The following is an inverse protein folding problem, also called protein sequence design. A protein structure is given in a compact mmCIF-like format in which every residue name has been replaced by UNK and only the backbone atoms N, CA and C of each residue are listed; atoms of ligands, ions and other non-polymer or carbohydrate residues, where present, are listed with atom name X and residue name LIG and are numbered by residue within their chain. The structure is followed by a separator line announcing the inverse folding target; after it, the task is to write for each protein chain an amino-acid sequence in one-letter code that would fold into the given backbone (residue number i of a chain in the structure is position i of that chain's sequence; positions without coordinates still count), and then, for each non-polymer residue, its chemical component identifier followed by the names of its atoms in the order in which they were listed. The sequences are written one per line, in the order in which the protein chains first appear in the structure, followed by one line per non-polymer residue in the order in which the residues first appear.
data_IF_291528736662
#
_entry.id   IF_291528736662
#
_cell.length_a   1.000
_cell.length_b   1.000
_cell.length_c   1.000
_cell.angle_alpha   90.00
_cell.angle_beta   90.00
_cell.angle_gamma   90.00
#
_symmetry.space_group_name_H-M   'P 1'
#
loop_
_entity.id
_entity.type
_entity.pdbx_description
1 polymer ?
#
# COMPACT_ATOMS: atom_id res chain seq x y z
N UNK A 1 17.30 -54.59 76.82
CA UNK A 1 18.49 -55.03 75.88
C UNK A 1 18.01 -54.00 74.79
N UNK A 2 18.64 -53.48 74.23
CA UNK A 2 18.91 -52.05 73.52
C UNK A 2 19.17 -51.78 71.87
N UNK A 3 19.26 -51.17 71.26
CA UNK A 3 18.40 -50.20 70.61
C UNK A 3 19.01 -49.82 69.02
N UNK A 4 18.33 -49.06 68.10
CA UNK A 4 18.51 -47.72 67.78
C UNK A 4 18.22 -47.62 66.25
N UNK A 5 18.16 -46.08 65.40
CA UNK A 5 18.69 -45.21 65.36
C UNK A 5 17.59 -44.27 64.72
N UNK A 6 17.57 -42.70 65.05
CA UNK A 6 18.83 -41.65 64.99
C UNK A 6 18.29 -40.26 65.53
N UNK A 7 18.56 -39.39 65.89
CA UNK A 7 19.43 -38.38 66.11
C UNK A 7 18.96 -37.06 64.98
N UNK A 8 18.83 -35.67 65.60
CA UNK A 8 19.10 -34.75 66.24
C UNK A 8 18.90 -33.55 65.84
N UNK A 9 18.85 -32.33 66.68
CA UNK A 9 18.16 -30.72 66.84
C UNK A 9 19.38 -30.07 66.52
N UNK A 10 18.95 -29.01 65.63
CA UNK A 10 19.37 -27.72 66.10
C UNK A 10 20.39 -26.65 66.64
N UNK A 11 20.88 -25.25 66.37
CA UNK A 11 21.59 -24.13 66.54
C UNK A 11 22.84 -23.86 66.95
N UNK A 12 23.10 -22.50 66.41
CA UNK A 12 22.23 -21.10 66.54
C UNK A 12 23.65 -20.06 65.69
N UNK A 13 23.06 -18.40 65.32
CA UNK A 13 24.65 -17.34 65.64
C UNK A 13 24.08 -16.80 64.67
N UNK A 14 23.28 -15.52 64.96
CA UNK A 14 23.68 -13.96 65.17
C UNK A 14 24.05 -12.50 64.37
N UNK A 15 22.98 -11.96 64.10
CA UNK A 15 22.90 -10.52 64.58
C UNK A 15 24.80 -9.79 64.61
N UNK A 16 24.71 -8.46 63.76
CA UNK A 16 24.10 -6.99 63.83
C UNK A 16 24.09 -6.54 62.41
N UNK A 17 23.88 -5.32 62.48
CA UNK A 17 23.94 -3.86 61.43
C UNK A 17 23.16 -3.76 60.11
N UNK A 18 22.02 -3.71 59.86
CA UNK A 18 21.53 -2.71 58.81
C UNK A 18 20.06 -1.76 59.18
N UNK A 19 20.15 -1.33 59.72
CA UNK A 19 18.84 -0.60 60.21
C UNK A 19 18.49 0.69 59.35
N UNK A 20 19.58 1.20 58.31
CA UNK A 20 19.44 1.77 57.29
C UNK A 20 19.09 1.05 55.95
N UNK A 21 18.74 0.34 55.88
CA UNK A 21 18.06 -0.90 54.84
C UNK A 21 16.65 -0.68 54.84
N UNK A 22 16.33 -1.20 56.47
CA UNK A 22 14.89 -0.99 56.75
C UNK A 22 13.86 -0.06 56.40
N UNK A 23 14.64 1.18 56.32
CA UNK A 23 14.06 2.41 56.01
C UNK A 23 13.49 2.73 54.31
N UNK A 24 14.58 2.38 53.51
CA UNK A 24 14.01 1.77 51.90
C UNK A 24 12.97 0.96 51.71
N UNK A 25 13.06 0.16 52.45
CA UNK A 25 12.41 -1.57 52.30
C UNK A 25 10.48 -0.99 52.60
N UNK A 26 10.46 0.10 53.23
CA UNK A 26 9.28 0.56 53.95
C UNK A 26 8.18 1.46 53.06
N UNK A 27 8.43 2.35 52.25
CA UNK A 27 8.68 3.12 51.60
C UNK A 27 8.81 3.21 49.83
N UNK A 28 9.91 2.54 49.39
CA UNK A 28 10.40 3.19 48.18
C UNK A 28 9.83 2.14 47.00
N UNK A 29 9.60 1.13 47.62
CA UNK A 29 8.99 -0.33 46.58
C UNK A 29 7.40 0.44 46.11
N UNK A 30 6.66 1.20 46.69
CA UNK A 30 5.65 2.19 46.40
C UNK A 30 5.46 2.48 45.02
N UNK A 31 7.01 3.03 44.79
CA UNK A 31 6.92 3.84 43.13
C UNK A 31 7.69 2.76 42.37
N UNK A 32 8.16 1.94 42.66
CA UNK A 32 8.51 0.70 41.62
C UNK A 32 7.51 -0.32 41.14
N UNK A 33 6.46 -0.74 42.23
CA UNK A 33 5.53 -1.22 41.83
C UNK A 33 4.67 -0.13 40.67
N UNK A 34 4.43 0.84 40.52
CA UNK A 34 3.70 1.68 39.45
C UNK A 34 4.71 1.50 37.95
N UNK A 35 5.88 1.96 38.13
CA UNK A 35 6.61 2.21 36.76
C UNK A 35 7.22 0.74 36.02
N UNK A 36 6.76 -0.36 36.12
CA UNK A 36 7.12 -1.56 35.89
C UNK A 36 5.88 -2.78 35.97
N UNK A 37 4.79 -1.85 36.16
CA UNK A 37 3.67 -2.59 35.45
C UNK A 37 3.43 -2.63 34.14
N UNK A 38 3.95 -1.95 33.36
CA UNK A 38 4.33 -1.92 31.90
C UNK A 38 5.23 -2.53 31.71
N UNK A 39 5.91 -3.99 32.37
CA UNK A 39 7.33 -4.63 31.65
C UNK A 39 5.90 -5.25 30.37
N UNK A 40 6.96 -5.24 29.04
CA UNK A 40 6.15 -5.84 28.09
C UNK A 40 6.69 -7.50 28.82
N UNK A 41 6.02 -8.09 28.78
CA UNK A 41 6.05 -9.65 29.18
C UNK A 41 7.01 -10.29 27.93
N UNK A 42 7.83 -10.64 28.20
CA UNK A 42 8.67 -11.32 27.25
C UNK A 42 7.85 -12.57 27.14
N UNK A 43 7.00 -12.55 26.60
CA UNK A 43 6.83 -13.46 25.58
C UNK A 43 7.84 -13.48 24.36
N UNK A 44 9.15 -14.02 24.43
CA UNK A 44 9.72 -14.67 23.21
C UNK A 44 8.70 -14.54 22.52
N UNK A 45 8.50 -13.45 21.30
CA UNK A 45 7.69 -14.09 20.49
C UNK A 45 8.29 -15.29 19.40
N UNK A 46 8.14 -16.58 19.51
CA UNK A 46 8.04 -16.82 18.40
C UNK A 46 7.88 -16.48 17.44
N UNK A 47 9.22 -16.00 16.93
CA UNK A 47 9.43 -15.23 15.38
C UNK A 47 9.26 -16.57 14.63
N UNK A 48 8.06 -17.34 14.82
CA UNK A 48 7.73 -17.85 13.29
C UNK A 48 7.55 -17.10 12.34
N UNK A 49 8.46 -17.22 11.60
CA UNK A 49 8.86 -16.47 10.43
C UNK A 49 7.32 -16.24 9.60
N UNK A 50 6.48 -15.18 9.76
CA UNK A 50 5.62 -15.07 9.09
C UNK A 50 5.48 -14.30 7.74
N UNK A 51 6.22 -15.14 6.70
CA UNK A 51 6.47 -15.01 5.09
C UNK A 51 5.56 -14.22 4.65
N UNK A 52 5.63 -12.81 4.65
CA UNK A 52 4.88 -12.15 3.96
C UNK A 52 4.88 -12.15 2.38
N UNK A 53 4.90 -12.26 1.50
CA UNK A 53 4.56 -12.78 -0.14
C UNK A 53 3.47 -11.68 -0.79
N UNK A 54 3.92 -11.25 -1.94
CA UNK A 54 3.03 -10.10 -2.83
C UNK A 54 2.40 -11.30 -3.76
N UNK A 55 1.07 -11.09 -3.60
CA UNK A 55 0.10 -12.25 -4.30
C UNK A 55 -0.18 -11.75 -5.19
N UNK A 56 -0.39 -10.46 -5.73
CA UNK A 56 -0.67 -9.55 -6.81
C UNK A 56 -0.28 -8.16 -6.99
N UNK A 57 0.55 -7.68 -8.34
CA UNK A 57 0.47 -6.70 -8.70
C UNK A 57 -0.26 -6.12 -9.65
N UNK A 58 -0.77 -4.86 -9.87
CA UNK A 58 -1.89 -4.56 -10.78
C UNK A 58 -1.48 -3.00 -10.79
N UNK A 59 -1.49 -2.65 -12.17
CA UNK A 59 -1.16 -1.26 -12.89
C UNK A 59 -2.68 -0.95 -13.46
N UNK A 60 -2.85 0.14 -12.77
CA UNK A 60 -4.44 0.68 -13.69
C UNK A 60 -3.50 1.86 -14.98
N UNK A 61 -3.01 1.94 -16.25
CA UNK A 61 -2.31 2.67 -17.05
C UNK A 61 -3.03 4.04 -17.10
N UNK A 62 -4.73 4.11 -17.57
CA UNK A 62 -5.75 4.79 -17.78
C UNK A 62 -6.31 5.03 -16.21
N UNK A 63 -6.40 6.19 -15.42
CA UNK A 63 -7.03 6.50 -14.53
C UNK A 63 -8.58 6.26 -14.73
N UNK A 64 -9.40 5.27 -13.73
CA UNK A 64 -10.84 4.88 -13.86
C UNK A 64 -10.85 3.69 -15.09
N UNK A 65 -9.92 3.34 -15.57
CA UNK A 65 -10.28 2.17 -16.44
C UNK A 65 -9.92 0.81 -15.70
N UNK A 66 -9.91 -0.45 -16.63
CA UNK A 66 -9.29 -1.47 -16.17
C UNK A 66 -8.00 -2.01 -15.59
N UNK A 67 -8.01 -2.69 -14.70
CA UNK A 67 -6.53 -2.75 -14.22
C UNK A 67 -5.54 -4.06 -15.41
N UNK A 68 -4.25 -3.97 -15.50
CA UNK A 68 -3.64 -4.93 -15.82
C UNK A 68 -2.69 -5.67 -14.63
N UNK A 69 -2.95 -6.47 -14.54
CA UNK A 69 -2.25 -7.91 -13.50
C UNK A 69 -0.32 -8.32 -14.15
N UNK A 70 -0.08 -8.04 -13.34
CA UNK A 70 1.26 -8.43 -13.79
C UNK A 70 1.92 -9.12 -12.59
N UNK A 71 3.39 -9.74 -12.84
CA UNK A 71 4.72 -10.57 -12.15
C UNK A 71 5.42 -9.82 -11.61
N UNK A 72 5.78 -8.81 -12.25
CA UNK A 72 6.47 -7.76 -11.74
C UNK A 72 6.57 -6.46 -12.14
N UNK A 73 6.60 -5.62 -11.46
CA UNK A 73 6.78 -4.25 -11.96
C UNK A 73 8.35 -3.08 -11.50
N UNK A 74 8.46 -1.86 -11.59
CA UNK A 74 9.29 -0.83 -11.62
C UNK A 74 8.55 -0.19 -10.61
N UNK A 75 8.93 0.38 -9.79
CA UNK A 75 8.69 0.98 -8.66
C UNK A 75 9.68 2.27 -8.92
N UNK A 76 8.81 3.59 -9.00
CA UNK A 76 8.96 5.00 -9.15
C UNK A 76 8.93 5.83 -8.04
N UNK A 77 9.33 7.55 -7.69
CA UNK A 77 8.84 8.43 -7.10
C UNK A 77 7.40 8.44 -7.54
N UNK A 78 7.04 7.86 -8.20
CA UNK A 78 4.92 8.18 -8.55
C UNK A 78 4.20 6.94 -8.24
N UNK A 79 5.06 6.09 -7.88
CA UNK A 79 4.01 4.26 -7.79
C UNK A 79 4.97 3.68 -8.62
N UNK A 80 4.10 2.70 -8.96
CA UNK A 80 4.31 1.55 -10.10
C UNK A 80 4.31 1.98 -11.70
N UNK A 81 5.26 1.85 -12.43
CA UNK A 81 5.37 2.79 -13.93
C UNK A 81 4.50 2.55 -14.54
N UNK A 82 4.13 3.10 -15.38
CA UNK A 82 2.69 3.66 -16.06
C UNK A 82 1.57 3.76 -15.00
N UNK A 83 1.42 3.42 -13.54
CA UNK A 83 0.14 3.17 -12.96
C UNK A 83 -0.14 4.73 -12.54
N UNK A 84 -1.11 4.80 -13.14
CA UNK A 84 -2.44 6.35 -13.54
C UNK A 84 -1.63 7.19 -14.04
N UNK A 85 -1.02 7.57 -15.17
CA UNK A 85 0.09 8.11 -16.11
C UNK A 85 -1.25 8.77 -16.93
N UNK A 86 -1.89 7.68 -17.79
CA UNK A 86 -3.26 8.37 -18.37
C UNK A 86 -4.32 9.09 -17.29
N UNK A 87 -5.35 10.10 -18.09
CA UNK A 87 -6.51 10.24 -17.59
C UNK A 87 -7.34 10.61 -18.68
N UNK A 88 -8.67 10.54 -18.58
CA UNK A 88 -9.76 11.17 -19.15
C UNK A 88 -10.45 12.25 -19.10
N UNK A 89 -10.43 13.10 -19.58
CA UNK A 89 -10.78 14.84 -18.87
C UNK A 89 -12.28 15.02 -19.45
N UNK A 90 -12.74 15.33 -19.01
CA UNK A 90 -14.30 16.63 -19.57
C UNK A 90 -13.43 17.98 -20.33
N UNK A 91 -14.33 18.72 -20.93
CA UNK A 91 -13.63 19.62 -21.96
C UNK A 91 -13.44 21.27 -20.41
N UNK A 92 -14.02 20.52 -19.34
CA UNK A 92 -13.25 21.76 -18.34
C UNK A 92 -11.88 21.35 -18.07
N UNK A 93 -11.09 20.23 -18.25
CA UNK A 93 -10.02 19.62 -17.92
C UNK A 93 -10.18 19.02 -16.37
N UNK A 94 -11.47 18.17 -16.34
CA UNK A 94 -11.75 17.93 -14.62
C UNK A 94 -11.98 16.31 -15.34
N UNK A 95 -11.32 15.70 -14.20
CA UNK A 95 -10.80 14.26 -14.39
C UNK A 95 -12.41 13.41 -14.50
N UNK A 96 -12.22 11.97 -15.51
CA UNK A 96 -13.87 11.80 -15.92
C UNK A 96 -13.60 10.19 -14.99
N UNK A 97 -14.39 10.28 -13.84
CA UNK A 97 -14.41 9.05 -12.96
C UNK A 97 -15.78 7.88 -13.37
N UNK A 98 -15.39 6.91 -13.16
CA UNK A 98 -16.17 5.51 -13.13
C UNK A 98 -17.86 6.24 -12.94
N UNK A 99 -18.05 6.93 -12.10
CA UNK A 99 -19.53 7.26 -11.57
C UNK A 99 -20.07 8.47 -12.49
N UNK A 100 -19.14 8.89 -13.04
CA UNK A 100 -19.40 9.96 -14.59
C UNK A 100 -19.83 9.37 -15.93
N UNK A 101 -18.57 8.50 -15.96
CA UNK A 101 -18.37 7.60 -17.31
C UNK A 101 -18.34 6.04 -17.10
N UNK A 102 -19.17 5.54 -16.48
CA UNK A 102 -19.22 3.65 -16.28
C UNK A 102 -18.95 3.02 -16.93
N UNK A 103 -18.43 3.26 -18.29
CA UNK A 103 -18.31 2.76 -19.41
C UNK A 103 -16.48 2.94 -19.81
N UNK A 104 -15.55 3.36 -18.69
CA UNK A 104 -14.47 3.21 -18.62
C UNK A 104 -14.16 2.45 -17.93
N UNK A 105 -15.01 1.44 -17.12
CA UNK A 105 -14.62 0.38 -16.57
C UNK A 105 -14.26 -0.98 -17.78
N UNK A 106 -14.56 -0.49 -18.70
CA UNK A 106 -14.55 -1.21 -20.02
C UNK A 106 -13.62 -1.17 -21.01
N UNK A 107 -12.79 -0.41 -20.70
CA UNK A 107 -11.82 0.52 -21.40
C UNK A 107 -10.37 -0.59 -20.72
N UNK A 108 -9.83 -1.46 -21.62
CA UNK A 108 -8.96 -2.06 -21.27
C UNK A 108 -7.35 -1.39 -22.01
N UNK A 109 -6.35 -1.24 -21.51
CA UNK A 109 -5.41 -0.42 -21.69
C UNK A 109 -3.99 -2.11 -21.80
N UNK A 110 -2.94 -1.86 -23.27
CA UNK A 110 -1.93 -2.61 -23.28
C UNK A 110 -0.53 -1.82 -22.36
N UNK A 111 -0.17 -2.52 -21.38
CA UNK A 111 1.37 -1.87 -20.85
C UNK A 111 1.98 -1.57 -21.85
N UNK A 112 2.90 -0.46 -21.79
CA UNK A 112 4.00 -0.26 -22.47
C UNK A 112 5.18 -0.64 -22.12
N UNK A 113 6.24 -0.69 -23.04
CA UNK A 113 7.30 -1.50 -22.05
C UNK A 113 8.54 0.14 -21.92
N UNK A 114 8.10 0.79 -22.60
CA UNK A 114 8.89 2.07 -22.46
C UNK A 114 8.03 3.36 -22.44
N UNK A 115 8.52 4.32 -21.89
CA UNK A 115 7.80 5.82 -21.91
C UNK A 115 7.50 6.00 -23.53
N UNK A 116 8.56 5.70 -24.31
CA UNK A 116 7.85 6.27 -26.07
C UNK A 116 7.47 5.49 -26.73
N UNK A 117 6.80 4.30 -25.98
CA UNK A 117 5.75 3.13 -26.76
C UNK A 117 4.54 4.02 -26.70
N UNK A 118 3.58 3.68 -27.99
CA UNK A 118 2.40 3.53 -27.58
C UNK A 118 1.23 3.17 -26.73
N UNK A 119 0.71 3.59 -26.36
CA UNK A 119 -0.70 3.54 -25.42
C UNK A 119 -1.52 3.17 -26.02
N UNK A 120 -1.81 1.66 -26.59
CA UNK A 120 -2.56 1.05 -26.99
C UNK A 120 -4.48 0.61 -26.21
N UNK A 121 -5.10 1.24 -26.58
CA UNK A 121 -6.50 1.13 -25.85
C UNK A 121 -7.41 -0.07 -26.83
N UNK A 122 -8.59 -0.68 -26.20
CA UNK A 122 -9.00 -1.13 -26.40
C UNK A 122 -10.37 -1.21 -25.51
N UNK A 123 -11.31 -1.36 -26.41
CA UNK A 123 -13.16 -1.10 -25.73
C UNK A 123 -14.33 -1.88 -26.57
N UNK A 124 -15.10 -3.32 -25.92
CA UNK A 124 -16.10 -3.67 -26.52
C UNK A 124 -17.02 -2.34 -27.81
N UNK A 125 -16.79 -3.02 -28.87
CA UNK A 125 -17.27 -2.70 -30.09
C UNK A 125 -17.12 -1.15 -30.62
N UNK A 126 -15.37 -0.57 -30.53
CA UNK A 126 -14.46 0.22 -30.64
C UNK A 126 -13.27 -0.24 -31.58
N UNK A 127 -12.93 -0.28 -32.55
CA UNK A 127 -11.51 -0.53 -33.04
C UNK A 127 -10.57 -0.04 -32.28
N UNK A 128 -9.38 -1.29 -31.83
CA UNK A 128 -8.20 -0.59 -31.28
C UNK A 128 -7.49 0.44 -31.87
N UNK A 129 -7.08 1.39 -30.70
CA UNK A 129 -6.54 2.53 -31.13
C UNK A 129 -4.81 2.17 -30.57
N UNK A 130 -4.08 3.04 -31.04
CA UNK A 130 -2.75 3.07 -31.02
C UNK A 130 -2.72 5.05 -30.45
N UNK A 131 -2.76 5.18 -29.24
CA UNK A 131 -2.15 6.39 -29.00
C UNK A 131 -0.66 6.98 -29.05
N UNK A 132 -0.61 7.64 -29.73
CA UNK A 132 0.94 8.06 -30.11
C UNK A 132 1.75 8.76 -28.88
N UNK A 133 2.71 8.47 -28.00
CA UNK A 133 3.47 9.30 -27.10
C UNK A 133 3.25 10.96 -27.56
N UNK A 134 2.40 11.46 -27.13
CA UNK A 134 2.91 13.08 -27.60
C UNK A 134 3.56 13.79 -25.97
N UNK A 135 4.39 14.45 -26.32
CA UNK A 135 5.53 15.09 -25.43
C UNK A 135 5.50 16.76 -25.78
N UNK A 136 5.10 17.16 -26.77
CA UNK A 136 4.64 18.32 -27.21
C UNK A 136 4.63 19.28 -25.91
N UNK A 137 5.00 20.58 -25.75
CA UNK A 137 5.06 21.59 -24.76
C UNK A 137 3.48 22.31 -25.27
N UNK A 138 3.23 22.59 -26.93
CA UNK A 138 2.22 22.86 -27.73
C UNK A 138 0.88 22.73 -27.03
N UNK A 139 0.51 21.00 -26.76
CA UNK A 139 -0.55 20.29 -26.22
C UNK A 139 -0.49 20.16 -25.07
N UNK A 140 0.37 21.18 -23.63
CA UNK A 140 0.28 21.35 -22.71
C UNK A 140 -1.48 22.08 -21.98
N UNK A 141 -2.37 21.36 -21.36
CA UNK A 141 -3.43 21.81 -21.00
C UNK A 141 -3.36 21.14 -19.05
N UNK A 142 -4.17 22.45 -18.67
CA UNK A 142 -4.07 22.40 -17.22
C UNK A 142 -5.17 21.49 -17.01
N UNK A 143 -5.09 20.76 -15.83
CA UNK A 143 -5.90 19.64 -15.73
C UNK A 143 -6.32 19.24 -13.88
N UNK A 144 -6.84 19.16 -13.25
CA UNK A 144 -7.60 19.00 -12.40
C UNK A 144 -8.35 17.25 -11.77
N UNK A 145 -7.94 17.15 -10.87
CA UNK A 145 -8.02 15.73 -10.16
C UNK A 145 -8.63 16.08 -8.56
N UNK A 146 -9.63 15.75 -8.54
CA UNK A 146 -9.82 16.26 -7.16
C UNK A 146 -10.00 17.91 -6.81
N UNK A 147 -9.51 18.04 -5.66
CA UNK A 147 -8.95 19.93 -5.60
C UNK A 147 -7.56 20.12 -6.19
N UNK A 148 -6.80 19.03 -6.91
CA UNK A 148 -5.74 19.49 -7.29
C UNK A 148 -5.36 20.00 -9.06
N UNK A 149 -5.20 20.53 -9.11
CA UNK A 149 -4.71 21.61 -10.22
C UNK A 149 -3.52 21.35 -10.59
N UNK A 150 -2.96 20.55 -12.50
CA UNK A 150 -1.83 20.52 -12.52
C UNK A 150 -1.48 20.19 -13.62
N UNK A 151 -0.32 20.34 -14.90
CA UNK A 151 0.04 20.57 -16.26
C UNK A 151 0.00 18.63 -16.74
N UNK A 152 -0.70 18.65 -18.02
CA UNK A 152 -1.05 17.40 -18.32
C UNK A 152 -0.56 17.43 -20.25
N UNK A 153 -0.19 16.46 -20.33
CA UNK A 153 -0.57 17.05 -22.44
C UNK A 153 -1.50 16.09 -22.87
N UNK A 154 -2.00 17.14 -23.73
CA UNK A 154 -3.43 16.01 -24.84
C UNK A 154 -2.77 15.27 -25.22
N UNK A 155 -3.33 14.50 -25.50
CA UNK A 155 -2.91 12.56 -26.53
C UNK A 155 -3.23 12.97 -27.95
N UNK A 156 -4.12 13.98 -28.52
CA UNK A 156 -4.82 14.49 -29.67
C UNK A 156 -6.04 14.23 -29.85
N UNK A 157 -6.50 14.74 -31.07
CA UNK A 157 -7.80 14.39 -31.40
C UNK A 157 -8.76 13.11 -31.73
N UNK A 158 -7.49 12.51 -32.39
CA UNK A 158 -7.77 10.77 -32.43
C UNK A 158 -7.99 10.23 -31.19
N UNK A 159 -7.36 10.42 -30.39
CA UNK A 159 -7.68 9.98 -28.54
C UNK A 159 -9.34 10.37 -28.05
N UNK A 160 -8.81 11.57 -28.60
CA UNK A 160 -10.48 12.37 -28.27
C UNK A 160 -11.62 11.98 -28.75
N UNK A 161 -11.78 11.42 -30.21
CA UNK A 161 -12.61 11.23 -30.85
C UNK A 161 -12.93 9.80 -30.52
N UNK A 162 -11.78 8.72 -30.15
CA UNK A 162 -12.20 7.36 -29.60
C UNK A 162 -12.73 7.30 -28.63
N UNK A 163 -12.26 8.18 -27.74
CA UNK A 163 -12.70 8.19 -26.22
C UNK A 163 -14.00 8.73 -26.06
N UNK A 164 -14.58 9.63 -26.51
CA UNK A 164 -15.78 10.07 -26.35
C UNK A 164 -17.01 8.75 -26.94
N UNK A 165 -16.47 8.39 -28.07
CA UNK A 165 -17.38 7.27 -29.01
C UNK A 165 -17.26 6.06 -28.04
N UNK A 166 -16.16 5.91 -26.94
CA UNK A 166 -16.68 4.81 -26.00
C UNK A 166 -17.29 4.88 -24.83
N UNK A 167 -16.86 6.31 -24.38
CA UNK A 167 -17.96 6.17 -23.18
C UNK A 167 -19.10 7.76 -22.76
N UNK A 168 -19.26 8.04 -24.56
CA UNK A 168 -20.63 8.82 -24.48
C UNK A 168 -20.52 9.82 -24.04
N UNK A 169 -19.13 10.54 -23.71
CA UNK A 169 -18.92 11.89 -22.91
C UNK A 169 -18.84 13.01 -24.56
N UNK A 170 -19.26 14.12 -24.28
CA UNK A 170 -18.62 14.71 -25.67
C UNK A 170 -17.43 15.96 -25.04
N UNK A 171 -16.95 15.88 -25.88
CA UNK A 171 -15.70 16.67 -25.71
C UNK A 171 -14.45 16.17 -24.34
N UNK A 172 -15.00 14.83 -24.26
CA UNK A 172 -13.77 13.94 -23.43
C UNK A 172 -12.45 13.81 -24.33
N UNK A 173 -11.49 14.11 -23.35
CA UNK A 173 -10.23 13.88 -23.93
C UNK A 173 -8.66 12.95 -23.21
N UNK A 174 -8.22 12.68 -23.57
CA UNK A 174 -7.25 11.45 -23.55
C UNK A 174 -5.81 13.01 -22.85
N UNK A 175 -5.45 12.87 -21.52
CA UNK A 175 -4.19 13.47 -21.39
C UNK A 175 -3.66 12.44 -20.92
N UNK A 176 -1.98 12.35 -21.20
CA UNK A 176 -0.76 11.88 -20.15
C UNK A 176 -0.28 12.80 -19.01
N UNK A 177 -0.18 12.69 -17.88
CA UNK A 177 0.78 13.65 -16.89
C UNK A 177 2.17 14.05 -17.79
N UNK A 178 2.37 14.88 -17.30
CA UNK A 178 4.07 15.76 -18.12
C UNK A 178 5.09 14.77 -17.19
N UNK A 179 6.10 14.83 -17.82
CA UNK A 179 7.33 14.31 -17.34
C UNK A 179 7.71 15.22 -16.56
N UNK A 180 7.80 16.61 -16.44
CA UNK A 180 7.92 17.67 -15.61
C UNK A 180 7.05 18.09 -14.31
N UNK A 181 6.04 17.81 -14.15
CA UNK A 181 4.59 17.32 -13.88
C UNK A 181 5.05 17.13 -12.01
N UNK A 182 4.99 17.41 -11.17
CA UNK A 182 5.45 17.01 -9.58
C UNK A 182 4.23 17.62 -8.82
N UNK A 183 3.26 16.22 -8.89
CA UNK A 183 2.34 16.36 -7.89
C UNK A 183 2.26 16.05 -6.60
N UNK A 184 2.03 16.71 -5.89
CA UNK A 184 2.71 16.48 -4.03
C UNK A 184 1.62 15.76 -3.88
N UNK A 185 1.75 14.64 -3.00
CA UNK A 185 0.70 14.06 -1.68
C UNK A 185 0.33 14.65 -0.75
N UNK A 186 -0.57 14.52 -0.27
CA UNK A 186 -1.32 15.09 0.88
C UNK A 186 -0.14 15.52 1.89
N UNK A 187 0.34 16.41 2.40
CA UNK A 187 1.42 16.52 3.56
C UNK A 187 1.18 16.32 4.75
N UNK A 188 -0.35 16.44 4.75
CA UNK A 188 -0.71 16.00 6.16
C UNK A 188 -0.17 14.03 6.81
N UNK A 189 -0.38 12.85 5.62
CA UNK A 189 0.13 11.78 5.36
C UNK A 189 1.61 11.31 5.18
N UNK A 190 2.32 12.62 4.16
CA UNK A 190 3.32 11.86 3.16
C UNK A 190 4.47 13.07 3.43
N UNK A 191 5.65 12.80 3.76
CA UNK A 191 6.52 13.85 3.53
C UNK A 191 6.48 14.76 2.29
N UNK A 192 7.34 15.92 1.93
CA UNK A 192 7.36 16.82 1.11
C UNK A 192 8.48 15.91 0.02
N UNK A 193 7.98 16.25 -1.06
CA UNK A 193 8.48 15.53 -2.30
C UNK A 193 7.79 13.79 -2.46
N UNK A 194 7.31 13.73 -1.85
CA UNK A 194 6.29 12.65 -2.22
C UNK A 194 5.61 12.93 -3.40
N UNK A 195 5.56 11.48 -4.64
CA UNK A 195 4.64 12.76 -5.32
C UNK A 195 4.13 11.09 -5.52
N UNK A 196 2.51 11.33 -6.92
CA UNK A 196 1.68 10.87 -7.39
C UNK A 196 1.50 10.95 -8.81
N UNK A 197 1.36 10.42 -9.50
CA UNK A 197 0.37 9.92 -10.83
C UNK A 197 -0.98 10.61 -10.78
N UNK A 198 -2.01 10.39 -11.93
CA UNK A 198 -3.47 10.90 -11.62
C UNK A 198 -4.19 9.88 -10.72
N UNK A 199 -3.39 9.23 -9.81
CA UNK A 199 -4.10 8.27 -8.49
C UNK A 199 -4.88 9.49 -7.81
N UNK A 200 -5.76 8.82 -6.87
CA UNK A 200 -6.58 9.88 -5.91
C UNK A 200 -6.06 10.86 -4.99
N UNK A 201 -4.83 10.04 -4.42
CA UNK A 201 -3.77 11.02 -3.58
C UNK A 201 -2.28 10.49 -3.05
N UNK A 202 -2.27 8.95 -3.56
CA UNK A 202 -0.82 8.07 -2.83
C UNK A 202 -0.64 7.49 -4.32
N UNK A 203 0.73 7.52 -4.48
CA UNK A 203 1.73 6.58 -5.35
C UNK A 203 1.56 4.83 -5.35
N UNK A 204 0.77 4.20 -4.09
CA UNK A 204 0.52 2.55 -3.86
C UNK A 204 -0.04 2.63 -3.04
N UNK A 205 -1.54 1.57 -3.70
CA UNK A 205 -2.67 1.02 -2.69
C UNK A 205 -2.12 0.25 -2.57
N UNK A 206 -1.93 -0.44 -0.86
CA UNK A 206 -1.50 -1.82 -0.52
C UNK A 206 -3.12 -2.02 0.06
N UNK A 207 -3.26 -3.68 -0.55
CA UNK A 207 -4.45 -4.40 0.07
C UNK A 207 -3.95 -5.49 0.29
N UNK A 208 -4.50 -6.17 1.54
CA UNK A 208 -3.82 -7.96 1.82
C UNK A 208 -5.36 -9.03 1.74
N UNK A 209 -4.72 -9.99 1.23
CA UNK A 209 -5.60 -11.28 1.07
C UNK A 209 -6.78 -11.39 2.95
N UNK A 210 -5.98 -11.41 3.51
CA UNK A 210 -7.02 -11.36 4.97
C UNK A 210 -8.05 -10.35 5.35
N UNK A 211 -7.40 -8.48 4.95
CA UNK A 211 -8.37 -7.93 5.24
C UNK A 211 -9.56 -8.14 4.43
N UNK A 212 -9.51 -8.37 2.79
CA UNK A 212 -10.90 -8.78 2.35
C UNK A 212 -11.35 -9.82 2.60
N UNK A 213 -10.57 -10.81 2.39
CA UNK A 213 -11.60 -12.77 3.47
C UNK A 213 -12.21 -11.87 4.88
N UNK A 214 -11.79 -11.26 5.63
CA UNK A 214 -12.45 -10.20 6.56
C UNK A 214 -14.20 -9.36 6.22
N UNK A 215 -13.31 -8.61 5.18
CA UNK A 215 -14.79 -8.16 4.70
C UNK A 215 -15.93 -8.55 4.44
N UNK A 216 -15.85 -9.78 3.67
CA UNK A 216 -16.41 -10.93 3.08
C UNK A 216 -16.84 -11.69 4.10
N UNK A 217 -16.07 -12.21 5.29
CA UNK A 217 -17.20 -12.94 6.44
C UNK A 217 -18.09 -12.00 6.60
N UNK A 218 -18.06 -10.58 7.07
CA UNK A 218 -18.71 -9.68 7.32
C UNK A 218 -19.42 -9.29 6.48
N UNK A 219 -19.90 -9.43 5.18
CA UNK A 219 -21.16 -9.36 4.46
C UNK A 219 -21.53 -10.62 4.54
N UNK A 220 -21.00 -11.60 3.97
CA UNK A 220 -22.02 -13.23 4.25
C UNK A 220 -22.80 -13.28 5.63
N UNK A 221 -22.39 -12.74 6.54
CA UNK A 221 -23.04 -12.74 8.29
C UNK A 221 -24.32 -11.91 8.11
N UNK A 222 -24.03 -10.97 6.98
CA UNK A 222 -25.60 -9.65 6.50
C UNK A 222 -26.24 -10.26 5.23
N UNK A 223 -25.99 -12.01 4.80
CA UNK A 223 -26.59 -12.29 3.78
C UNK A 223 -26.15 -11.32 2.43
N UNK A 224 -24.75 -11.13 2.43
CA UNK A 224 -24.82 -9.97 1.25
C UNK A 224 -23.59 -10.70 0.74
N UNK A 225 -23.48 -10.75 -0.90
CA UNK A 225 -22.70 -11.07 -1.66
C UNK A 225 -21.19 -10.93 -2.05
N UNK A 226 -20.45 -11.50 -1.36
CA UNK A 226 -18.94 -11.29 -1.43
C UNK A 226 -18.20 -10.25 -2.57
N UNK A 227 -17.12 -9.73 -2.28
CA UNK A 227 -16.90 -8.24 -3.20
C UNK A 227 -14.96 -8.95 -3.36
N UNK A 228 -14.96 -8.83 -4.63
CA UNK A 228 -13.69 -9.38 -5.39
C UNK A 228 -12.80 -8.79 -5.60
N UNK A 229 -11.58 -8.82 -4.87
CA UNK A 229 -9.94 -8.00 -4.97
C UNK A 229 -10.27 -6.55 -5.68
N UNK A 230 -10.31 -6.55 -6.83
CA UNK A 230 -10.33 -5.85 -7.69
C UNK A 230 -11.43 -4.77 -7.78
N UNK A 231 -12.44 -4.69 -7.24
CA UNK A 231 -13.27 -3.31 -6.41
C UNK A 231 -12.38 -2.70 -5.89
N UNK A 232 -11.70 -2.87 -5.31
CA UNK A 232 -10.63 -1.73 -4.15
C UNK A 232 -9.41 -1.41 -4.94
N UNK A 233 -9.08 -1.83 -6.35
CA UNK A 233 -8.25 -1.57 -7.40
C UNK A 233 -6.91 -1.29 -6.53
N UNK A 234 -6.13 -2.41 -5.56
CA UNK A 234 -4.85 -2.30 -5.27
C UNK A 234 -4.00 -2.20 -6.44
N UNK A 235 -2.62 -1.75 -6.05
CA UNK A 235 -1.20 -1.84 -6.71
C UNK A 235 -0.67 -2.83 -6.64
N UNK A 236 -0.73 -3.29 -5.00
CA UNK A 236 -0.41 -4.42 -4.40
C UNK A 236 -1.18 -5.40 -3.86
N UNK A 237 -1.22 -6.72 -3.75
CA UNK A 237 -1.58 -7.14 -2.71
C UNK A 237 -0.67 -8.40 -1.87
N UNK A 238 -0.83 -8.21 -0.54
CA UNK A 238 0.09 -8.83 -0.03
C UNK A 238 -0.75 -9.97 1.19
N UNK A 239 -0.12 -11.69 0.88
CA UNK A 239 -0.76 -12.46 1.60
C UNK A 239 0.67 -12.77 2.91
N UNK A 240 -0.14 -13.65 3.62
CA UNK A 240 0.60 -14.51 4.42
C UNK A 240 0.83 -16.08 3.77
N UNK A 241 2.26 -16.32 3.80
CA UNK A 241 2.46 -17.88 3.72
C UNK A 241 2.03 -19.07 4.30
N UNK A 242 2.08 -18.55 6.17
CA UNK A 242 2.36 -19.58 7.09
C UNK A 242 1.92 -18.61 8.22
N UNK A 243 0.75 -19.21 8.93
CA UNK A 243 0.23 -18.25 9.92
C UNK A 243 -0.73 -17.87 10.22
N UNK A 244 -2.05 -17.26 10.92
CA UNK A 244 -3.04 -16.26 10.93
C UNK A 244 -2.27 -15.15 10.72
N UNK A 245 -3.16 -14.06 10.42
CA UNK A 245 -3.37 -12.60 9.61
C UNK A 245 -2.96 -11.44 11.23
N UNK A 246 -1.86 -10.64 11.26
CA UNK A 246 -1.37 -9.68 11.98
C UNK A 246 -1.04 -8.36 10.98
N UNK A 247 -2.17 -7.76 11.49
CA UNK A 247 -2.02 -6.00 10.65
C UNK A 247 -0.96 -5.32 11.36
N UNK A 248 -0.81 -5.74 12.84
CA UNK A 248 0.75 -4.79 13.36
C UNK A 248 1.98 -5.16 12.43
N UNK A 249 2.05 -6.52 12.32
CA UNK A 249 3.39 -6.77 11.59
C UNK A 249 3.59 -6.38 10.15
N UNK A 250 1.88 -6.08 9.16
CA UNK A 250 2.66 -5.32 8.10
C UNK A 250 2.66 -3.27 8.26
N UNK A 251 2.10 -3.24 9.29
CA UNK A 251 2.43 -1.71 9.51
C UNK A 251 3.45 -1.65 9.48
N UNK A 252 4.48 -1.59 10.14
CA UNK A 252 5.86 -2.05 10.74
C UNK A 252 6.64 -2.65 9.44
N UNK A 253 6.24 -3.67 8.95
CA UNK A 253 7.54 -4.16 7.53
C UNK A 253 7.48 -3.21 6.42
N UNK A 254 6.09 -2.28 6.16
CA UNK A 254 5.49 -1.82 5.38
C UNK A 254 6.61 -0.72 5.27
N UNK A 255 6.62 -0.11 6.11
CA UNK A 255 7.78 1.29 6.53
C UNK A 255 9.13 1.09 6.02
N UNK A 256 9.34 -0.04 5.98
CA UNK A 256 10.51 -0.31 6.01
C UNK A 256 10.40 -0.46 3.94
N UNK A 257 9.47 -0.83 3.52
CA UNK A 257 9.33 -1.26 1.72
C UNK A 257 9.74 -0.23 1.10
N UNK A 258 9.66 1.22 1.36
CA UNK A 258 9.14 1.73 0.47
C UNK A 258 10.76 2.99 0.89
N UNK A 259 11.34 2.73 1.45
CA UNK A 259 12.95 3.57 1.33
C UNK A 259 13.56 3.61 0.39
N UNK A 260 13.83 2.64 -0.50
CA UNK A 260 14.56 2.68 -2.00
C UNK A 260 13.96 2.58 -3.30
N UNK A 261 14.29 3.15 -4.04
CA UNK A 261 13.63 2.87 -5.87
C UNK A 261 14.60 1.71 -6.16
N UNK A 262 13.08 0.59 -6.42
CA UNK A 262 13.60 -0.85 -6.78
C UNK A 262 12.44 -1.28 -7.71
N UNK A 263 13.23 -2.80 -7.84
CA UNK A 263 12.26 -3.61 -8.99
C UNK A 263 11.09 -4.57 -7.74
N UNK A 264 10.04 -4.56 -8.22
CA UNK A 264 9.03 -5.27 -7.24
C UNK A 264 8.71 -6.64 -8.15
N UNK A 265 8.68 -7.90 -7.34
CA UNK A 265 8.21 -9.30 -7.77
C UNK A 265 6.89 -9.60 -7.05
N UNK A 266 5.75 -10.70 -7.74
CA UNK A 266 5.05 -11.41 -7.13
C UNK A 266 5.71 -13.04 -6.60
N UNK A 267 7.12 -13.08 -7.05
CA UNK A 267 7.76 -14.24 -6.50
C UNK A 267 8.30 -14.36 -5.15
N UNK A 268 8.70 -12.93 -4.77
CA UNK A 268 9.72 -12.99 -3.74
C UNK A 268 8.62 -12.94 -2.61
N UNK A 269 9.42 -13.43 -1.57
CA UNK A 269 9.15 -13.45 -0.40
C UNK A 269 9.83 -12.21 0.22
N UNK A 270 9.04 -11.57 0.99
CA UNK A 270 9.60 -10.01 1.51
C UNK A 270 10.78 -10.43 3.24
N UNK A 271 12.18 -10.28 2.55
CA UNK A 271 12.96 -10.32 3.61
C UNK A 271 12.96 -10.39 4.50
N UNK A 272 12.68 -10.81 5.86
CA UNK A 272 13.11 -10.60 7.37
C UNK A 272 14.40 -9.10 7.24
N UNK A 273 13.78 -7.75 7.49
CA UNK A 273 14.53 -6.26 7.18
C UNK A 273 15.75 -6.40 8.77
N UNK A 274 16.89 -7.26 8.21
CA UNK A 274 18.39 -6.92 8.91
C UNK A 274 18.48 -5.21 8.74
N UNK A 275 18.47 -4.39 9.61
CA UNK A 275 18.68 -3.35 9.68
C UNK A 275 20.63 -3.56 9.66
N UNK A 276 21.20 -3.51 8.53
CA UNK A 276 22.92 -3.06 8.64
C UNK A 276 22.77 -3.68 7.31
N UNK A 277 23.80 -2.36 6.71
CA UNK A 277 24.52 -2.14 5.39
C UNK A 277 24.03 -1.85 4.31
N UNK A 278 24.47 -0.37 3.80
CA UNK A 278 24.42 0.21 2.56
C UNK A 278 23.49 0.30 1.25
#
# INVERSE_FOLDING_TARGET
APPSRGTFRNTLGSMEDMSFVAFLAANGLAFLILIIVFRPRNQETKNQDRHLHVTAINIFPLKSAKGVSVTTAVLNARGLAFDRLWMAVDEGGSFLSQRRAPKLALVEADLPTTYSEPLKLRAPGAPPLQVPVVTASSRKTVVRVWGDRMEAVDQGDEAAVWLEAVIGVPGARLVRMSDDTKRQCDRTYAPRGSHTGFSDGFPLLLATNASLQELNDRLAARNEHPVPMDRFRPNMVVGQKDGGWDDQAIEERTKGLFGNEGRLSSSSALAPFEEDSW
#
